data_IF_590619825380
#
_entry.id   IF_590619825380
#
_cell.length_a   1.000
_cell.length_b   1.000
_cell.length_c   1.000
_cell.angle_alpha   90.00
_cell.angle_beta   90.00
_cell.angle_gamma   90.00
#
_symmetry.space_group_name_H-M   'P 1'
#
loop_
_entity.id
_entity.type
_entity.pdbx_description
1 polymer ?
#
# COMPACT_ATOMS: atom_id res chain seq x y z
N UNK A 1 -3.08 16.84 -7.50
CA UNK A 1 -2.03 17.28 -6.57
C UNK A 1 -0.56 16.39 -6.30
N UNK A 2 0.15 16.93 -6.89
CA UNK A 2 1.61 15.49 -7.31
C UNK A 2 1.70 14.58 -6.07
N UNK A 3 1.87 15.07 -4.81
CA UNK A 3 2.09 14.35 -4.10
C UNK A 3 0.79 13.45 -3.51
N UNK A 4 0.18 13.90 -3.80
CA UNK A 4 -1.48 12.69 -3.56
C UNK A 4 -1.29 11.61 -4.37
N UNK A 5 -1.11 11.71 -6.33
CA UNK A 5 -0.97 10.59 -6.69
C UNK A 5 0.29 10.33 -7.20
N UNK A 6 1.56 10.71 -6.33
CA UNK A 6 2.67 10.11 -6.23
C UNK A 6 2.41 9.13 -5.10
N UNK A 7 1.88 9.42 -3.71
CA UNK A 7 1.68 8.45 -2.53
C UNK A 7 0.42 7.44 -3.11
N UNK A 8 -0.26 7.51 -4.27
CA UNK A 8 -1.00 6.31 -4.55
C UNK A 8 -0.53 5.42 -5.57
N UNK A 9 0.53 6.65 -6.79
CA UNK A 9 1.40 5.59 -7.57
C UNK A 9 2.12 4.64 -6.30
N UNK A 10 2.98 5.24 -5.15
CA UNK A 10 3.74 4.10 -4.68
C UNK A 10 2.74 3.39 -3.66
N UNK A 11 1.87 3.22 -3.51
CA UNK A 11 0.90 2.27 -2.88
C UNK A 11 0.35 0.95 -4.02
N UNK A 12 -0.02 1.57 -5.09
CA UNK A 12 -0.26 0.67 -6.05
C UNK A 12 0.96 -0.08 -6.07
N UNK A 13 2.49 0.66 -6.18
CA UNK A 13 3.50 -0.40 -6.49
C UNK A 13 3.90 -1.26 -5.73
N UNK A 14 3.84 -0.92 -4.59
CA UNK A 14 4.23 -1.80 -3.46
C UNK A 14 2.95 -3.25 -3.39
N UNK A 15 2.01 -2.99 -3.09
CA UNK A 15 1.06 -3.70 -3.79
C UNK A 15 1.41 -4.78 -4.68
N UNK A 16 1.66 -4.17 -5.95
CA UNK A 16 1.59 -5.57 -7.06
C UNK A 16 3.29 -6.00 -6.41
N UNK A 17 4.05 -5.42 -6.10
CA UNK A 17 5.64 -5.81 -5.76
C UNK A 17 5.41 -6.57 -4.92
N UNK A 18 4.29 -6.59 -3.62
CA UNK A 18 3.91 -7.81 -2.49
C UNK A 18 3.72 -9.20 -3.30
N UNK A 19 2.40 -8.60 -4.56
CA UNK A 19 2.11 -10.19 -4.94
C UNK A 19 2.96 -10.79 -5.89
N UNK A 20 3.90 -9.62 -6.73
CA UNK A 20 5.45 -10.86 -7.31
C UNK A 20 6.25 -11.57 -6.85
N UNK A 21 6.37 -10.71 -5.06
CA UNK A 21 7.56 -11.29 -4.11
C UNK A 21 6.40 -12.86 -3.87
N UNK A 22 5.33 -12.69 -3.67
CA UNK A 22 4.53 -13.88 -2.73
C UNK A 22 4.22 -15.11 -3.88
N UNK A 23 4.38 -14.77 -4.48
CA UNK A 23 4.24 -15.77 -6.33
C UNK A 23 5.38 -16.02 -6.75
N UNK A 24 6.41 -16.22 -5.98
CA UNK A 24 7.84 -16.38 -6.64
C UNK A 24 8.43 -17.70 -5.19
N UNK A 25 9.46 -18.49 -5.49
CA UNK A 25 9.69 -19.93 -4.71
C UNK A 25 9.58 -18.84 -3.11
N UNK A 26 9.35 -19.08 -1.99
CA UNK A 26 9.33 -18.80 -0.56
C UNK A 26 10.79 -18.98 -0.23
N UNK A 27 10.90 -17.90 -0.02
CA UNK A 27 12.90 -17.81 1.07
C UNK A 27 12.18 -16.81 2.55
N UNK A 28 12.80 -17.61 3.82
CA UNK A 28 12.84 -16.22 5.05
C UNK A 28 12.83 -14.43 4.87
N UNK A 29 13.99 -14.63 4.04
CA UNK A 29 13.90 -13.19 4.02
C UNK A 29 13.24 -12.50 2.86
N UNK A 30 12.50 -13.34 1.44
CA UNK A 30 11.19 -12.74 0.75
C UNK A 30 10.35 -12.85 1.64
N UNK A 31 10.05 -13.53 2.83
CA UNK A 31 9.60 -12.82 3.16
C UNK A 31 8.85 -12.00 4.42
N UNK A 32 10.13 -11.45 4.88
CA UNK A 32 10.64 -10.55 5.85
C UNK A 32 10.80 -9.14 4.44
N UNK A 33 11.01 -9.30 3.32
CA UNK A 33 10.81 -8.33 2.38
C UNK A 33 8.97 -7.98 2.50
N UNK A 34 8.25 -8.98 2.46
CA UNK A 34 6.86 -9.07 1.92
C UNK A 34 6.31 -8.35 3.07
N UNK A 35 6.65 -9.07 4.37
CA UNK A 35 6.09 -7.99 5.90
C UNK A 35 6.67 -6.72 5.86
N UNK A 36 7.59 -6.03 5.51
CA UNK A 36 8.25 -5.10 5.81
C UNK A 36 7.46 -4.26 4.90
N UNK A 37 7.32 -4.77 3.51
CA UNK A 37 6.68 -3.74 2.62
C UNK A 37 4.81 -3.13 3.27
N UNK A 38 4.43 -4.19 3.35
CA UNK A 38 3.38 -4.77 4.01
C UNK A 38 2.95 -3.23 4.99
N UNK A 39 3.74 -3.36 5.91
CA UNK A 39 4.00 -2.41 7.49
C UNK A 39 3.98 -1.42 6.59
N UNK A 40 5.03 -0.71 6.07
CA UNK A 40 5.53 0.34 4.98
C UNK A 40 3.91 1.09 4.38
N UNK A 41 3.14 0.12 3.60
CA UNK A 41 2.08 0.58 3.24
C UNK A 41 0.49 0.44 4.31
N UNK A 42 1.00 -0.12 5.05
CA UNK A 42 -0.46 -0.01 5.75
C UNK A 42 0.18 1.33 7.13
N UNK A 43 1.07 1.76 7.41
CA UNK A 43 1.54 2.82 8.29
C UNK A 43 1.40 4.55 7.08
N UNK A 44 1.62 4.39 5.78
CA UNK A 44 0.75 5.33 4.92
C UNK A 44 -0.09 5.13 4.97
N UNK A 45 -1.23 4.29 4.45
CA UNK A 45 -2.71 4.28 4.65
C UNK A 45 -3.18 4.76 6.03
N UNK A 46 -2.92 4.84 7.20
CA UNK A 46 -3.05 4.68 8.20
C UNK A 46 -2.83 6.54 8.58
N UNK A 47 -1.59 6.95 7.61
CA UNK A 47 -1.47 8.76 7.99
C UNK A 47 -2.33 9.37 7.10
N UNK A 48 -2.79 8.63 5.78
CA UNK A 48 -3.45 9.55 5.08
C UNK A 48 -4.99 9.79 5.14
N UNK A 49 -5.27 8.42 6.38
CA UNK A 49 -7.10 8.23 6.66
C UNK A 49 -7.39 9.83 7.00
N UNK A 50 -6.18 10.53 8.23
CA UNK A 50 -6.34 11.52 8.99
C UNK A 50 -6.44 12.85 8.08
N UNK A 51 -6.12 12.58 6.56
CA UNK A 51 -6.68 14.17 5.78
C UNK A 51 -7.93 13.88 4.64
N UNK A 52 -8.24 14.53 4.98
CA UNK A 52 -10.07 14.40 4.01
C UNK A 52 -10.05 15.21 2.81
N UNK A 53 -8.81 15.41 2.10
CA UNK A 53 -8.21 15.84 1.03
C UNK A 53 -7.75 14.32 0.42
N UNK A 54 -7.16 13.40 1.00
CA UNK A 54 -6.36 12.10 0.36
C UNK A 54 -7.47 10.90 0.60
N UNK A 55 -8.25 11.08 1.39
CA UNK A 55 -9.70 10.02 1.03
C UNK A 55 -11.07 10.50 0.64
N UNK A 56 -10.92 10.41 -0.97
CA UNK A 56 -12.37 10.60 -1.43
C UNK A 56 -13.22 10.55 -0.59
N UNK A 57 -14.01 11.41 0.46
CA UNK A 57 -15.03 11.45 0.76
C UNK A 57 -16.05 10.29 0.57
N UNK A 58 -16.23 9.73 -1.01
CA UNK A 58 -17.37 9.14 -1.64
C UNK A 58 -16.96 7.96 -2.28
N UNK A 59 -15.48 7.96 -2.12
CA UNK A 59 -15.43 6.14 -2.69
C UNK A 59 -13.87 6.25 -3.18
N UNK A 60 -13.53 5.88 -2.48
CA UNK A 60 -11.65 5.38 -2.62
C UNK A 60 -11.44 4.64 -2.07
N UNK A 61 -11.46 4.46 -0.83
CA UNK A 61 -10.83 3.35 0.25
C UNK A 61 -12.13 1.87 0.27
N UNK A 62 -13.01 1.95 -0.11
CA UNK A 62 -14.20 0.45 0.33
C UNK A 62 -13.42 -0.26 -0.98
N UNK A 63 -12.40 -0.22 -1.37
CA UNK A 63 -11.35 -1.50 -1.75
C UNK A 63 -10.21 -2.12 -0.83
N UNK A 64 -10.10 -1.30 0.58
CA UNK A 64 -9.25 -1.63 1.18
C UNK A 64 -10.10 -2.22 2.57
N UNK A 65 -10.65 -2.56 2.61
CA UNK A 65 -11.44 -3.27 3.19
C UNK A 65 -11.89 -5.08 2.85
N UNK A 66 -10.45 -5.75 2.42
CA UNK A 66 -10.77 -7.14 2.83
C UNK A 66 -10.12 -7.78 4.51
#
# INVERSE_FOLDING_TARGET
MALMDDCMEWLNYVEDLIRELSDSKPSEFKQGQVDGLRMAADMLKDYLADYPGYVDPLRKFDQFKM
#
